data_IF_582054505909
#
_entry.id   IF_582054505909
#
_cell.length_a   1.000
_cell.length_b   1.000
_cell.length_c   1.000
_cell.angle_alpha   90.00
_cell.angle_beta   90.00
_cell.angle_gamma   90.00
#
_symmetry.space_group_name_H-M   'P 1'
#
loop_
_entity.id
_entity.type
_entity.pdbx_description
1 polymer ?
#
# COMPACT_ATOMS: atom_id res chain seq x y z
N UNK A 1 -10.65 -22.88 18.22
CA UNK A 1 -10.23 -22.21 17.29
C UNK A 1 -11.67 -21.52 16.94
N UNK A 2 -11.24 -20.21 16.17
CA UNK A 2 -12.41 -19.30 15.55
C UNK A 2 -12.90 -20.04 14.19
N UNK A 3 -13.97 -19.73 14.02
CA UNK A 3 -14.67 -19.80 12.39
C UNK A 3 -14.20 -18.53 11.50
N UNK A 4 -13.46 -18.65 10.56
CA UNK A 4 -12.94 -17.45 9.82
C UNK A 4 -12.65 -17.50 8.54
N UNK A 5 -13.11 -16.35 7.53
CA UNK A 5 -13.13 -16.92 6.07
C UNK A 5 -12.72 -15.08 5.90
N UNK A 6 -11.80 -15.21 4.38
CA UNK A 6 -11.17 -14.01 3.86
C UNK A 6 -12.22 -13.92 2.38
N UNK A 7 -13.07 -12.67 2.43
CA UNK A 7 -13.43 -12.25 1.24
C UNK A 7 -13.05 -11.18 0.53
N UNK A 8 -12.68 -11.60 -0.84
CA UNK A 8 -12.37 -10.52 -1.62
C UNK A 8 -13.09 -9.16 -2.18
N UNK A 9 -12.66 -8.01 -1.54
CA UNK A 9 -13.47 -6.59 -1.11
C UNK A 9 -12.93 -6.02 -2.86
N UNK A 10 -11.81 -6.09 -3.24
CA UNK A 10 -11.24 -4.94 -4.73
C UNK A 10 -10.07 -5.67 -4.99
N UNK A 11 -9.59 -5.32 -6.29
CA UNK A 11 -8.25 -5.49 -6.40
C UNK A 11 -7.54 -3.96 -6.77
N UNK A 12 -6.61 -3.11 -6.17
CA UNK A 12 -6.41 -2.14 -6.92
C UNK A 12 -4.76 -1.38 -7.27
N UNK A 13 -4.60 -0.57 -7.41
CA UNK A 13 -2.91 -0.23 -8.01
C UNK A 13 -2.71 1.19 -7.84
N UNK A 14 -1.67 1.74 -7.46
CA UNK A 14 -1.48 3.47 -7.19
C UNK A 14 0.45 3.17 -8.16
N UNK A 15 0.20 4.42 -8.63
CA UNK A 15 1.48 4.74 -9.06
C UNK A 15 2.23 5.94 -8.78
N UNK A 16 3.18 5.99 -8.15
CA UNK A 16 4.11 6.25 -7.50
C UNK A 16 4.94 7.82 -8.02
N UNK A 17 5.28 8.86 -7.57
CA UNK A 17 5.82 9.64 -8.42
C UNK A 17 7.05 9.93 -8.49
N UNK A 18 7.93 9.36 -9.43
CA UNK A 18 9.89 9.24 -9.23
C UNK A 18 10.30 10.78 -9.93
N UNK A 19 11.09 10.71 -9.26
CA UNK A 19 11.83 10.14 -8.07
C UNK A 19 11.74 10.25 -7.00
N UNK A 20 11.81 9.28 -5.73
CA UNK A 20 11.06 9.72 -4.75
C UNK A 20 11.97 10.15 -3.81
N UNK A 21 11.44 10.67 -2.44
CA UNK A 21 12.10 11.72 -1.44
C UNK A 21 12.63 10.93 -1.03
N UNK A 22 14.60 9.88 -1.40
CA UNK A 22 15.41 10.19 -0.76
C UNK A 22 15.81 10.69 0.56
N UNK A 23 14.75 10.53 2.15
CA UNK A 23 15.54 11.07 3.34
C UNK A 23 16.98 10.24 3.68
N UNK A 24 17.68 9.21 3.28
CA UNK A 24 18.43 8.75 3.98
C UNK A 24 18.85 8.05 4.77
N UNK A 25 20.30 7.38 5.15
CA UNK A 25 20.17 6.35 5.93
C UNK A 25 20.00 7.66 7.01
N UNK A 26 19.15 6.50 8.40
CA UNK A 26 18.90 6.97 9.69
C UNK A 26 19.38 5.81 10.97
N UNK A 27 19.39 5.43 12.00
CA UNK A 27 19.14 4.61 12.94
C UNK A 27 18.30 3.79 12.88
N UNK A 28 16.99 3.84 12.26
CA UNK A 28 16.24 2.78 11.78
C UNK A 28 16.45 2.36 10.68
N UNK A 29 17.13 2.61 9.87
CA UNK A 29 17.21 2.26 8.52
C UNK A 29 17.05 3.20 7.59
N UNK A 30 17.12 2.96 6.58
CA UNK A 30 17.47 3.81 4.88
C UNK A 30 15.76 4.58 4.53
N UNK A 31 15.55 6.33 4.88
CA UNK A 31 14.41 6.39 4.82
C UNK A 31 13.86 7.00 3.41
N UNK A 32 12.60 7.01 2.77
CA UNK A 32 12.25 7.48 1.64
C UNK A 32 10.97 7.39 1.66
N UNK A 33 10.37 8.55 1.15
CA UNK A 33 8.93 8.76 1.22
C UNK A 33 8.73 8.94 -0.07
N UNK A 34 7.44 8.10 -0.53
CA UNK A 34 7.02 7.79 -1.75
C UNK A 34 5.33 8.02 -2.15
N UNK A 35 5.34 9.44 -3.06
CA UNK A 35 4.10 9.87 -3.36
C UNK A 35 3.25 9.20 -4.21
N UNK A 36 1.89 9.36 -3.86
CA UNK A 36 0.62 8.53 -4.59
C UNK A 36 0.35 9.76 -5.76
N UNK A 37 0.85 9.50 -7.37
CA UNK A 37 0.34 9.96 -8.22
C UNK A 37 -0.88 9.63 -8.78
N UNK A 38 -1.51 8.66 -8.02
CA UNK A 38 -2.89 8.10 -8.69
C UNK A 38 -3.41 6.71 -9.01
N UNK A 39 -4.10 5.99 -9.30
CA UNK A 39 -4.34 4.76 -9.92
C UNK A 39 -5.64 4.19 -9.51
N UNK A 40 -6.06 3.10 -9.72
CA UNK A 40 -7.37 2.41 -10.15
C UNK A 40 -7.47 1.41 -9.47
N UNK A 41 -8.98 1.42 -8.64
CA UNK A 41 -9.54 0.74 -7.69
C UNK A 41 -10.75 -0.58 -8.77
N UNK A 42 -10.74 -1.52 -8.28
CA UNK A 42 -11.47 -2.18 -9.86
C UNK A 42 -11.76 -3.62 -8.97
N UNK A 43 -13.47 -4.27 -8.33
CA UNK A 43 -13.89 -4.97 -7.49
C UNK A 43 -15.09 -5.14 -7.71
N UNK A 44 -15.54 -6.75 -6.97
CA UNK A 44 -17.10 -7.02 -7.25
C UNK A 44 -17.42 -5.42 -5.99
N UNK A 45 -17.07 -5.57 -4.86
CA UNK A 45 -17.29 -4.68 -4.11
C UNK A 45 -17.36 -3.37 -3.86
N UNK A 46 -15.83 -2.64 -4.20
CA UNK A 46 -15.60 -1.09 -4.50
C UNK A 46 -14.96 -1.50 -6.15
N UNK A 47 -15.40 -0.30 -6.71
CA UNK A 47 -14.59 0.29 -7.72
C UNK A 47 -14.35 1.98 -8.08
N UNK A 48 -13.55 2.47 -8.17
CA UNK A 48 -13.29 3.86 -8.17
C UNK A 48 -11.89 4.23 -8.36
N UNK A 49 -10.98 5.02 -8.10
CA UNK A 49 -9.85 5.66 -8.33
C UNK A 49 -8.70 5.54 -7.23
N UNK A 50 -7.27 5.63 -7.02
CA UNK A 50 -6.85 6.19 -5.74
C UNK A 50 -6.34 7.67 -6.40
N UNK A 51 -6.78 8.36 -5.77
CA UNK A 51 -6.82 10.00 -5.57
C UNK A 51 -4.62 10.69 -6.07
N UNK A 52 -4.09 11.38 -6.39
CA UNK A 52 -2.92 11.83 -6.70
C UNK A 52 -2.91 12.25 -4.84
N UNK A 53 -2.61 11.96 -3.56
CA UNK A 53 -2.49 12.37 -2.77
C UNK A 53 -2.11 11.45 -1.92
N UNK A 54 -1.59 11.76 -0.56
CA UNK A 54 -0.79 10.81 0.45
C UNK A 54 0.59 10.41 -0.20
N UNK A 55 1.26 9.15 0.74
CA UNK A 55 2.21 8.76 0.00
C UNK A 55 2.18 7.19 1.26
N UNK A 56 3.81 7.04 1.39
CA UNK A 56 4.30 5.75 2.06
C UNK A 56 5.58 6.68 2.65
N UNK A 57 5.72 6.10 3.71
CA UNK A 57 6.54 6.80 5.03
C UNK A 57 7.44 5.52 4.76
N UNK A 58 8.14 5.16 3.86
CA UNK A 58 8.86 3.48 3.92
C UNK A 58 10.50 3.82 5.30
N UNK A 59 10.65 2.92 5.41
CA UNK A 59 11.94 2.60 6.23
C UNK A 59 12.03 1.31 5.71
N UNK A 60 13.00 1.14 5.55
CA UNK A 60 13.86 -0.19 4.61
C UNK A 60 14.97 -0.72 5.90
N UNK A 61 14.69 -1.54 6.52
CA UNK A 61 15.93 -2.17 7.52
C UNK A 61 16.96 -2.47 6.73
N UNK A 62 18.07 -2.93 7.40
CA UNK A 62 19.18 -3.45 7.07
C UNK A 62 19.04 -4.71 6.80
N UNK A 63 18.10 -5.86 7.16
CA UNK A 63 17.87 -6.77 6.94
C UNK A 63 16.73 -7.19 5.72
N UNK A 64 16.66 -6.09 4.76
CA UNK A 64 16.15 -6.19 3.69
C UNK A 64 14.65 -6.06 3.65
N UNK A 65 14.24 -5.87 4.41
CA UNK A 65 12.68 -5.29 5.05
C UNK A 65 12.08 -4.09 4.44
N UNK A 66 11.39 -3.28 3.95
CA UNK A 66 10.39 -2.20 3.90
C UNK A 66 9.55 -2.26 5.04
N UNK A 67 9.41 -1.64 5.97
CA UNK A 67 8.33 -1.24 6.95
C UNK A 67 7.45 -0.20 6.30
N UNK A 68 6.25 -0.58 6.00
CA UNK A 68 5.08 0.76 5.33
C UNK A 68 5.01 1.68 6.18
N UNK A 69 4.66 2.50 6.17
CA UNK A 69 4.03 3.41 6.78
C UNK A 69 2.72 4.67 5.86
N UNK A 70 1.95 3.99 5.27
CA UNK A 70 0.68 4.41 4.29
C UNK A 70 0.06 5.56 5.02
N UNK A 71 -0.20 6.60 4.19
CA UNK A 71 -1.46 7.24 3.79
C UNK A 71 -2.32 7.76 2.43
N UNK A 72 -3.51 7.14 2.53
CA UNK A 72 -4.35 7.57 0.60
C UNK A 72 -5.51 7.90 1.14
N UNK A 73 -6.28 8.29 -0.31
CA UNK A 73 -7.46 8.13 -0.45
C UNK A 73 -7.56 7.49 -1.61
N UNK A 74 -8.70 6.95 -1.31
CA UNK A 74 -9.79 6.19 -2.58
C UNK A 74 -10.93 7.02 -2.56
N UNK A 75 -11.14 7.17 -4.16
CA UNK A 75 -12.76 7.92 -4.66
C UNK A 75 -13.35 6.97 -5.03
N UNK A 76 -14.42 6.68 -5.30
CA UNK A 76 -15.55 5.45 -5.41
C UNK A 76 -16.29 5.95 -6.64
N UNK A 77 -16.51 5.22 -7.84
CA UNK A 77 -16.82 5.47 -9.10
C UNK A 77 -18.50 6.69 -9.01
N UNK A 78 -19.10 6.68 -7.51
CA UNK A 78 -20.29 7.52 -7.03
C UNK A 78 -19.58 8.20 -6.45
N UNK A 79 -18.84 8.72 -5.90
CA UNK A 79 -18.02 9.99 -5.56
C UNK A 79 -17.92 9.87 -4.08
N UNK A 80 -18.31 8.74 -3.61
CA UNK A 80 -17.49 8.67 -2.00
C UNK A 80 -15.96 8.78 -1.94
N UNK A 81 -15.36 9.37 -0.84
CA UNK A 81 -13.94 9.30 -0.43
C UNK A 81 -14.05 8.44 0.69
N UNK A 82 -12.88 7.75 0.71
CA UNK A 82 -12.53 6.81 1.59
C UNK A 82 -10.81 7.27 2.48
N UNK A 83 -10.89 7.47 3.26
CA UNK A 83 -9.32 7.65 3.94
C UNK A 83 -8.65 5.98 3.93
N UNK A 84 -7.85 5.88 3.96
CA UNK A 84 -7.05 4.57 3.60
C UNK A 84 -5.60 4.65 4.39
N UNK A 85 -5.68 4.04 5.56
CA UNK A 85 -3.78 3.90 6.12
C UNK A 85 -3.73 2.55 6.62
N UNK A 86 -2.21 2.01 6.72
CA UNK A 86 -2.02 1.26 6.82
C UNK A 86 -0.46 0.57 6.98
N UNK A 87 0.01 -0.24 7.68
CA UNK A 87 1.27 -0.32 7.96
C UNK A 87 1.41 -1.98 7.28
N UNK A 88 3.11 -2.59 6.91
CA UNK A 88 3.06 -3.48 6.56
C UNK A 88 4.03 -3.77 6.12
N UNK A 89 4.60 -5.03 5.52
CA UNK A 89 6.12 -5.44 5.34
C UNK A 89 6.28 -5.65 4.02
N UNK A 90 7.41 -5.57 3.12
CA UNK A 90 7.65 -5.35 1.73
C UNK A 90 8.92 -6.42 1.78
N UNK A 91 9.01 -7.24 0.84
CA UNK A 91 10.36 -8.16 1.13
C UNK A 91 10.74 -7.82 0.27
N UNK A 92 12.37 -6.66 0.29
CA UNK A 92 13.06 -6.62 -1.00
C UNK A 92 14.18 -7.71 -1.09
N UNK A 93 14.52 -8.57 -0.17
CA UNK A 93 15.40 -9.99 -0.34
C UNK A 93 16.84 -9.00 0.89
N UNK A 94 17.26 -10.40 1.41
CA UNK A 94 18.32 -10.27 2.11
C UNK A 94 19.15 -9.00 2.01
N UNK A 95 19.69 -8.68 0.87
CA UNK A 95 20.75 -7.74 0.32
C UNK A 95 20.19 -6.53 -0.29
N UNK A 96 18.61 -6.43 0.08
CA UNK A 96 17.75 -5.32 -0.33
C UNK A 96 17.85 -4.47 -0.07
N UNK A 97 18.37 -3.82 1.13
CA UNK A 97 18.98 -2.98 1.90
C UNK A 97 20.07 -2.03 1.03
N UNK A 98 21.06 -2.66 0.75
CA UNK A 98 22.70 -2.95 -0.16
C UNK A 98 22.07 -2.23 -1.52
N UNK A 99 21.00 -3.15 -1.99
CA UNK A 99 20.75 -2.63 -3.14
C UNK A 99 19.99 -1.38 -3.50
N UNK A 100 19.42 -1.02 -2.29
CA UNK A 100 18.82 0.21 -2.24
C UNK A 100 18.99 1.90 -2.01
N UNK A 101 20.64 1.29 -1.32
CA UNK A 101 21.26 2.37 -0.87
C UNK A 101 22.29 2.98 -2.14
N UNK A 102 22.55 1.25 -3.23
CA UNK A 102 23.26 1.59 -3.95
C UNK A 102 22.42 2.30 -5.21
N UNK A 103 20.93 2.67 -5.23
CA UNK A 103 19.80 2.66 -6.56
C UNK A 103 19.86 1.67 -7.56
N UNK A 104 19.97 0.51 -6.65
CA UNK A 104 19.57 -0.62 -7.82
C UNK A 104 18.70 -1.33 -7.11
N UNK A 105 17.32 -1.36 -7.27
CA UNK A 105 16.65 -1.93 -6.40
C UNK A 105 16.07 -3.41 -7.03
N UNK A 106 15.66 -4.16 -6.12
CA UNK A 106 15.29 -5.24 -7.21
C UNK A 106 13.71 -5.21 -7.42
N UNK A 107 13.54 -5.66 -9.24
CA UNK A 107 12.52 -5.55 -9.94
C UNK A 107 11.46 -5.43 -9.40
N UNK A 108 11.08 -6.27 -8.43
CA UNK A 108 9.67 -6.60 -7.49
C UNK A 108 9.88 -6.77 -6.23
N UNK A 109 8.97 -6.28 -5.83
CA UNK A 109 9.16 -6.91 -4.10
C UNK A 109 8.00 -7.26 -3.61
N UNK A 110 7.65 -8.36 -2.89
CA UNK A 110 6.11 -8.76 -2.15
C UNK A 110 5.63 -7.69 -1.27
N UNK A 111 4.58 -7.59 -0.86
CA UNK A 111 3.82 -6.72 0.27
C UNK A 111 2.96 -7.80 0.72
N UNK A 112 2.86 -7.27 1.82
CA UNK A 112 1.54 -7.51 3.07
C UNK A 112 1.23 -6.61 3.95
N UNK A 113 0.38 -5.98 3.82
CA UNK A 113 -0.36 -4.33 4.76
C UNK A 113 -1.57 -5.01 5.32
N UNK A 114 -1.94 -4.50 6.41
CA UNK A 114 -3.29 -4.29 6.91
C UNK A 114 -4.21 -2.70 6.59
N UNK A 115 -4.65 -2.78 5.90
CA UNK A 115 -5.80 -1.52 6.17
C UNK A 115 -6.52 -1.29 6.60
N UNK A 116 -7.00 -0.17 7.00
CA UNK A 116 -8.07 0.54 7.47
C UNK A 116 -8.52 1.27 6.81
N UNK A 117 -9.70 1.38 6.71
CA UNK A 117 -10.56 2.21 5.68
C UNK A 117 -11.33 3.27 6.88
N UNK A 118 -11.56 4.45 6.43
CA UNK A 118 -12.52 5.56 6.94
C UNK A 118 -13.43 5.78 6.00
N UNK A 119 -14.87 5.84 5.88
CA UNK A 119 -15.86 6.75 5.15
C UNK A 119 -17.10 6.93 5.63
N UNK A 120 -17.83 8.02 5.86
CA UNK A 120 -18.68 8.89 5.89
C UNK A 120 -19.78 8.40 5.10
N UNK A 121 -19.60 8.02 3.71
CA UNK A 121 -20.77 7.72 2.94
C UNK A 121 -21.53 7.00 2.89
N UNK A 122 -23.20 6.87 3.13
CA UNK A 122 -23.76 6.16 3.71
C UNK A 122 -23.76 4.67 3.03
N UNK A 123 -23.89 4.36 2.05
CA UNK A 123 -23.67 3.96 0.72
C UNK A 123 -22.67 2.34 0.75
N UNK A 124 -21.58 3.34 1.82
CA UNK A 124 -20.03 2.65 2.21
C UNK A 124 -19.98 2.84 3.71
N UNK A 125 -20.74 2.41 4.62
CA UNK A 125 -20.39 2.61 6.28
C UNK A 125 -19.61 1.31 6.53
N UNK A 126 -20.18 0.32 5.86
CA UNK A 126 -19.76 -0.85 6.00
C UNK A 126 -18.70 -1.12 6.36
N UNK A 127 -18.15 -0.64 5.27
CA UNK A 127 -16.00 -0.23 5.28
C UNK A 127 -15.43 -0.06 6.34
N UNK A 128 -16.54 0.64 7.39
CA UNK A 128 -15.85 0.79 8.51
C UNK A 128 -15.69 -0.27 9.69
N UNK A 129 -16.34 -1.30 9.41
CA UNK A 129 -16.48 -2.37 10.15
C UNK A 129 -15.90 -3.47 10.03
N UNK A 130 -14.99 -3.17 8.63
CA UNK A 130 -14.08 -4.37 8.51
C UNK A 130 -12.30 -4.20 8.80
N UNK A 131 -11.73 -5.61 9.31
CA UNK A 131 -10.39 -6.01 9.43
C UNK A 131 -9.68 -5.98 7.54
N UNK A 132 -8.90 -5.56 7.67
CA UNK A 132 -8.43 -6.11 5.78
C UNK A 132 -6.89 -6.28 5.68
N UNK A 133 -6.60 -6.99 4.86
CA UNK A 133 -5.43 -7.73 4.46
C UNK A 133 -5.24 -7.03 3.42
N UNK A 134 -3.75 -6.81 2.79
CA UNK A 134 -3.29 -6.62 1.34
C UNK A 134 -2.37 -7.52 1.08
N UNK A 135 -2.30 -8.22 0.05
CA UNK A 135 -1.74 -9.17 -0.96
C UNK A 135 -1.31 -8.41 -2.06
N UNK A 136 0.14 -7.86 -2.26
CA UNK A 136 0.82 -7.33 -3.27
C UNK A 136 1.89 -7.58 -3.86
N UNK A 137 2.35 -6.87 -4.61
CA UNK A 137 3.88 -6.66 -4.84
C UNK A 137 3.75 -4.76 -5.21
N UNK A 138 4.84 -4.26 -5.51
CA UNK A 138 5.55 -3.14 -6.11
C UNK A 138 6.61 -4.01 -7.44
N UNK A 139 6.59 -3.04 -8.27
CA UNK A 139 7.13 -2.63 -9.63
C UNK A 139 8.01 -1.79 -9.70
N UNK A 140 9.33 -1.96 -9.37
CA UNK A 140 10.73 -0.88 -9.39
C UNK A 140 10.23 0.01 -10.56
N UNK A 141 9.88 -1.11 -11.70
CA UNK A 141 10.31 -0.11 -12.80
C UNK A 141 9.27 0.39 -13.51
N UNK A 142 8.46 0.20 -13.52
CA UNK A 142 7.17 1.63 -13.07
C UNK A 142 6.90 2.52 -12.21
N UNK A 143 7.64 2.30 -10.99
CA UNK A 143 7.15 2.81 -9.87
C UNK A 143 5.71 2.22 -9.20
N UNK A 144 4.99 1.20 -9.71
CA UNK A 144 3.79 0.72 -9.35
C UNK A 144 3.54 -0.27 -8.32
N UNK A 145 2.77 0.29 -7.52
CA UNK A 145 2.30 -0.96 -6.24
C UNK A 145 0.99 -1.58 -6.38
N UNK A 146 0.33 -2.99 -6.90
CA UNK A 146 -0.75 -3.30 -6.53
C UNK A 146 -0.70 -4.08 -5.40
N UNK A 147 -2.29 -4.45 -5.14
CA UNK A 147 -3.09 -5.26 -4.08
C UNK A 147 -4.51 -6.15 -4.17
N UNK A 148 -4.24 -7.18 -3.73
CA UNK A 148 -5.87 -8.03 -3.79
C UNK A 148 -5.92 -7.00 -2.50
N UNK A 149 -7.23 -6.83 -1.89
CA UNK A 149 -7.73 -6.05 -0.47
C UNK A 149 -8.19 -7.47 0.05
N UNK A 150 -8.46 -8.28 1.07
CA UNK A 150 -9.38 -8.73 1.40
C UNK A 150 -10.21 -8.38 2.81
N UNK A 151 -11.18 -8.74 3.18
CA UNK A 151 -11.45 -8.39 4.42
C UNK A 151 -11.69 -9.60 5.47
N UNK A 152 -11.46 -9.71 6.71
CA UNK A 152 -11.66 -10.82 7.45
C UNK A 152 -12.82 -10.77 7.67
N UNK A 153 -13.52 -12.01 7.84
CA UNK A 153 -14.84 -12.46 8.52
C UNK A 153 -15.02 -13.64 9.61
#
# INVERSE_FOLDING_TARGET
MFDYAMEHICSYSATLQSPFEGIGETPLGLRVNAYVSGGEVSGPRLRGRVLPVGGDWLTIRRDGMGMLDVRATMETHDGALIDVQYQGLMDLGADGYARMLAGDPPVRAAIRAVPRLVCAHPDYLWLNRLQCLNIGEVDFATATVAYDMYALR
#
